data_IF_345050180337
#
_entry.id   IF_345050180337
#
_cell.length_a   1.000
_cell.length_b   1.000
_cell.length_c   1.000
_cell.angle_alpha   90.00
_cell.angle_beta   90.00
_cell.angle_gamma   90.00
#
_symmetry.space_group_name_H-M   'P 1'
#
loop_
_entity.id
_entity.type
_entity.pdbx_description
1 polymer ?
#
# COMPACT_ATOMS: atom_id res chain seq x y z
N UNK A 1 -9.44 20.48 0.58
CA UNK A 1 -9.16 19.86 -0.22
C UNK A 1 -9.40 19.69 -1.92
N UNK A 2 -7.78 19.56 -2.50
CA UNK A 2 -8.37 19.63 -4.02
C UNK A 2 -8.51 17.99 -4.59
N UNK A 3 -9.58 18.37 -5.27
CA UNK A 3 -9.79 17.09 -6.07
C UNK A 3 -9.28 15.29 -6.03
N UNK A 4 -7.96 16.11 -6.65
CA UNK A 4 -7.02 15.39 -7.29
C UNK A 4 -6.06 14.64 -6.16
N UNK A 5 -6.10 14.90 -5.15
CA UNK A 5 -5.46 14.69 -3.73
C UNK A 5 -6.52 13.27 -3.85
N UNK A 6 -7.80 13.86 -3.31
CA UNK A 6 -8.58 12.72 -2.91
C UNK A 6 -8.55 11.27 -3.94
N UNK A 7 -8.86 11.34 -5.01
CA UNK A 7 -8.89 10.64 -6.24
C UNK A 7 -7.39 9.69 -6.09
N UNK A 8 -6.27 10.35 -5.92
CA UNK A 8 -4.70 9.72 -5.52
C UNK A 8 -4.46 8.82 -4.78
N UNK A 9 -5.39 9.58 -3.30
CA UNK A 9 -5.33 8.32 -1.94
C UNK A 9 -6.74 7.24 -2.23
N UNK A 10 -7.53 7.36 -2.73
CA UNK A 10 -8.45 6.36 -2.98
C UNK A 10 -7.62 5.40 -3.78
N UNK A 11 -7.36 6.03 -5.16
CA UNK A 11 -6.27 4.70 -5.69
C UNK A 11 -5.03 4.00 -5.29
N UNK A 12 -4.45 5.02 -4.16
CA UNK A 12 -3.53 4.12 -3.24
C UNK A 12 -4.04 2.98 -2.59
N UNK A 13 -5.10 3.39 -1.66
CA UNK A 13 -5.74 2.84 -0.54
C UNK A 13 -6.57 1.54 -1.90
N UNK A 14 -7.01 1.54 -3.04
CA UNK A 14 -7.25 0.07 -3.68
C UNK A 14 -6.14 -0.89 -4.26
N UNK A 15 -5.24 -0.45 -4.24
CA UNK A 15 -4.11 -1.01 -4.69
C UNK A 15 -3.31 -1.29 -3.82
N UNK A 16 -2.77 -0.55 -2.55
CA UNK A 16 -2.54 -0.51 -1.35
C UNK A 16 -3.21 -1.85 -0.23
N UNK A 17 -4.00 -1.84 -0.02
CA UNK A 17 -5.66 -2.90 0.52
C UNK A 17 -4.80 -4.11 -0.02
N UNK A 18 -5.06 -4.58 -1.31
CA UNK A 18 -4.63 -6.02 -1.80
C UNK A 18 -2.96 -5.80 -1.66
N UNK A 19 -2.15 -5.02 -1.83
CA UNK A 19 -0.78 -5.58 -1.58
C UNK A 19 -0.70 -5.40 -0.11
N UNK A 20 -0.93 -5.35 0.78
CA UNK A 20 -0.82 -6.01 2.15
C UNK A 20 -1.50 -7.15 2.27
N UNK A 21 -2.44 -7.63 1.72
CA UNK A 21 -3.19 -8.91 2.17
C UNK A 21 -1.92 -10.06 0.96
N UNK A 22 -1.33 -9.51 -0.01
CA UNK A 22 -0.30 -10.58 -0.29
C UNK A 22 0.83 -10.24 0.56
N UNK A 23 1.41 -9.45 0.91
CA UNK A 23 2.51 -9.25 1.94
C UNK A 23 2.44 -10.14 3.22
N UNK A 24 1.15 -9.87 3.68
CA UNK A 24 0.46 -10.90 4.76
C UNK A 24 0.57 -12.74 4.29
N UNK A 25 -0.11 -12.96 3.51
CA UNK A 25 0.24 -14.62 2.94
C UNK A 25 1.54 -14.84 2.56
N UNK A 26 2.53 -14.05 1.80
CA UNK A 26 3.68 -14.41 1.47
C UNK A 26 4.76 -14.46 2.97
N UNK A 27 4.49 -13.65 3.82
CA UNK A 27 4.75 -13.56 5.12
C UNK A 27 4.23 -15.27 5.85
N UNK A 28 3.31 -15.43 5.71
CA UNK A 28 2.30 -16.71 6.16
C UNK A 28 3.48 -17.66 5.61
N UNK A 29 3.47 -17.96 4.19
CA UNK A 29 4.31 -19.31 3.44
C UNK A 29 5.67 -19.35 4.07
N UNK A 30 6.06 -18.08 4.42
CA UNK A 30 7.91 -18.40 4.53
C UNK A 30 7.54 -18.71 6.13
N UNK A 31 7.13 -17.99 7.02
CA UNK A 31 7.44 -18.66 8.00
C UNK A 31 6.62 -19.39 9.12
N UNK A 32 5.32 -20.01 8.31
CA UNK A 32 4.24 -20.70 9.40
C UNK A 32 3.97 -20.10 10.44
N UNK A 33 3.99 -18.88 10.84
CA UNK A 33 3.81 -18.01 12.04
C UNK A 33 2.85 -16.80 12.11
N UNK A 34 1.77 -16.94 12.70
CA UNK A 34 0.73 -16.53 12.84
C UNK A 34 1.00 -14.73 13.06
N UNK A 35 1.88 -14.97 14.01
CA UNK A 35 2.61 -13.52 14.97
C UNK A 35 3.17 -12.87 13.95
N UNK A 36 4.39 -13.15 12.56
CA UNK A 36 4.80 -12.82 11.74
C UNK A 36 3.74 -11.88 11.30
N UNK A 37 2.92 -13.25 10.58
CA UNK A 37 1.50 -12.51 9.91
C UNK A 37 1.12 -11.14 10.14
N UNK A 38 0.73 -11.46 11.46
CA UNK A 38 0.06 -10.28 11.84
C UNK A 38 0.48 -8.70 11.90
N UNK A 39 2.05 -9.08 12.79
CA UNK A 39 3.18 -7.45 12.38
C UNK A 39 3.17 -6.98 11.24
N UNK A 40 3.76 -7.99 9.98
CA UNK A 40 3.62 -7.74 8.62
C UNK A 40 2.28 -6.82 8.55
N UNK A 41 1.40 -7.18 8.25
CA UNK A 41 -0.05 -6.51 7.96
C UNK A 41 0.14 -4.86 8.86
N UNK A 42 0.01 -4.96 10.19
CA UNK A 42 -0.02 -4.06 10.87
C UNK A 42 1.20 -3.14 10.27
N UNK A 43 2.13 -3.41 10.55
CA UNK A 43 3.13 -2.41 9.62
C UNK A 43 3.04 -1.66 8.48
N UNK A 44 2.38 -3.07 7.38
CA UNK A 44 2.19 -1.95 5.74
C UNK A 44 0.54 -1.38 6.03
N UNK A 45 0.05 -1.53 6.71
CA UNK A 45 -1.62 -0.71 7.25
C UNK A 45 -0.94 0.70 7.47
N UNK A 46 -0.11 0.20 8.71
CA UNK A 46 0.28 1.71 9.61
C UNK A 46 0.92 2.71 7.86
N UNK A 47 1.91 1.67 7.59
CA UNK A 47 2.58 2.59 6.32
C UNK A 47 1.72 3.31 5.47
N UNK A 48 0.56 2.53 4.64
CA UNK A 48 -0.22 2.90 3.86
C UNK A 48 -0.89 4.07 4.72
N UNK A 49 -1.40 4.07 6.35
CA UNK A 49 -2.79 5.27 6.63
C UNK A 49 -1.29 6.34 6.60
N UNK A 50 -0.50 6.36 6.81
CA UNK A 50 0.57 7.58 6.83
C UNK A 50 0.96 8.09 5.91
N UNK A 51 1.07 7.10 4.42
CA UNK A 51 1.21 7.86 3.19
C UNK A 51 -0.28 8.11 2.78
N UNK A 52 -1.59 7.71 3.06
CA UNK A 52 -2.43 8.49 2.63
C UNK A 52 -2.25 9.91 4.03
N UNK A 53 -2.08 10.15 4.92
CA UNK A 53 -2.26 11.55 5.19
C UNK A 53 -1.28 12.43 4.84
N UNK A 54 -0.34 12.24 4.34
CA UNK A 54 0.81 12.68 4.09
C UNK A 54 0.40 13.33 2.58
N UNK A 55 -0.28 12.58 1.81
CA UNK A 55 -0.69 12.45 0.62
C UNK A 55 -1.97 13.39 0.47
N UNK A 56 -3.03 13.62 1.73
CA UNK A 56 -4.03 14.47 1.95
C UNK A 56 -3.61 15.47 2.25
N UNK A 57 -2.58 15.99 2.62
CA UNK A 57 -2.11 17.01 3.39
C UNK A 57 -0.87 18.12 3.01
N UNK A 58 0.05 17.20 2.59
CA UNK A 58 1.63 18.20 2.10
C UNK A 58 2.44 18.04 1.17
N UNK A 59 2.07 16.28 0.44
CA UNK A 59 3.15 15.82 -0.72
C UNK A 59 2.63 16.89 -1.68
N UNK A 60 3.27 16.98 -2.68
CA UNK A 60 3.68 18.11 -3.77
C UNK A 60 2.93 16.69 -5.05
N UNK A 61 2.16 17.09 -6.21
CA UNK A 61 1.60 16.41 -6.67
C UNK A 61 2.22 15.56 -7.57
N UNK A 62 3.41 15.35 -8.08
CA UNK A 62 4.63 14.46 -9.00
C UNK A 62 5.04 13.66 -8.08
N UNK A 63 5.21 13.58 -6.67
CA UNK A 63 5.28 12.61 -5.79
C UNK A 63 4.11 11.77 -4.75
N UNK A 64 2.63 12.63 -5.13
CA UNK A 64 1.68 11.71 -5.07
C UNK A 64 0.97 10.86 -5.94
N UNK A 65 1.49 10.75 -7.44
CA UNK A 65 1.11 10.22 -8.46
C UNK A 65 1.94 8.91 -9.01
N UNK A 66 3.89 9.35 -8.41
CA UNK A 66 4.75 8.84 -8.45
C UNK A 66 4.46 7.46 -7.42
N UNK A 67 3.69 8.00 -5.95
CA UNK A 67 3.33 6.73 -4.79
C UNK A 67 2.46 5.86 -5.20
N UNK A 68 1.47 6.78 -5.80
CA UNK A 68 0.34 5.61 -5.94
C UNK A 68 0.85 4.90 -7.32
N UNK A 69 1.57 5.26 -8.75
CA UNK A 69 1.74 4.70 -9.25
C UNK A 69 3.01 3.31 -8.88
N UNK A 70 3.87 3.59 -7.97
CA UNK A 70 4.72 2.68 -7.42
C UNK A 70 3.87 1.29 -6.91
N UNK A 71 2.57 1.60 -6.05
CA UNK A 71 2.02 0.92 -5.20
C UNK A 71 1.42 -0.24 -6.31
N UNK A 72 0.48 0.14 -7.04
CA UNK A 72 -0.14 0.05 -8.13
C UNK A 72 1.27 -1.23 -8.97
N UNK A 73 1.87 -0.77 -9.56
CA UNK A 73 3.27 -1.31 -9.97
C UNK A 73 3.59 -2.63 -8.85
N UNK A 74 4.03 -2.42 -7.88
CA UNK A 74 4.32 -3.53 -6.26
C UNK A 74 3.44 -4.35 -7.03
N UNK A 75 1.94 -4.17 -6.91
CA UNK A 75 1.08 -4.95 -6.73
C UNK A 75 0.87 -5.61 -7.93
N UNK A 76 0.96 -5.07 -8.85
CA UNK A 76 0.85 -5.99 -10.45
C UNK A 76 2.30 -7.04 -10.81
N UNK A 77 3.32 -6.47 -10.07
CA UNK A 77 4.62 -7.61 -10.45
C UNK A 77 4.17 -8.57 -9.34
N UNK A 78 3.97 -8.27 -8.27
CA UNK A 78 3.45 -9.22 -7.06
C UNK A 78 2.65 -10.66 -8.08
N UNK A 79 1.14 -9.70 -8.23
CA UNK A 79 0.20 -10.96 -9.11
C UNK A 79 0.87 -11.36 -10.29
N UNK A 80 1.61 -11.11 -11.11
CA UNK A 80 2.21 -11.61 -11.87
C UNK A 80 3.08 -12.80 -11.94
N UNK A 81 3.81 -12.74 -10.89
CA UNK A 81 4.83 -13.64 -10.01
C UNK A 81 4.16 -14.52 -9.23
N UNK A 82 3.24 -14.58 -8.74
CA UNK A 82 2.80 -15.38 -8.00
C UNK A 82 1.88 -16.36 -8.99
#
# INVERSE_FOLDING_TARGET
>A
METWRVIATVLLAAAGLPLMLVLMAKARDRTNNSATVAVTGAVAFVVLLLLGVVMLTVLPGVLTWGVAGLVVAALGVMMLAS
#
